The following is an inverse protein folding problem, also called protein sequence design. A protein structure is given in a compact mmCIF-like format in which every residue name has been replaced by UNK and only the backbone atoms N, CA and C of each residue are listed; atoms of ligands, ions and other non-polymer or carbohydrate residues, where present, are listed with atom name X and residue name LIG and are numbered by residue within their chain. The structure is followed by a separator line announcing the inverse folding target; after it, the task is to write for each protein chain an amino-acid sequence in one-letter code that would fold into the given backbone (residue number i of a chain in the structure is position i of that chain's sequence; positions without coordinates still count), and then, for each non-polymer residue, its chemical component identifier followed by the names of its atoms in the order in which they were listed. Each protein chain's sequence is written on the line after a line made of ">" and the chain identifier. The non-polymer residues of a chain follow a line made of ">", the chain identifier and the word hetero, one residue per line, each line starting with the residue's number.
data_IF_123639598032
#
_entry.id   IF_123639598032
#
_cell.length_a   1.000
_cell.length_b   1.000
_cell.length_c   1.000
_cell.angle_alpha   90.00
_cell.angle_beta   90.00
_cell.angle_gamma   90.00
#
_symmetry.space_group_name_H-M   'P 1'
#
loop_
_entity.id
_entity.type
_entity.pdbx_description
1 polymer ?
#
# COMPACT_ATOMS: atom_id res chain seq x y z
N UNK A 1 -4.95 -6.88 5.68
CA UNK A 1 -6.28 -7.86 5.81
C UNK A 1 -5.57 -9.21 4.99
N UNK A 2 -6.28 -10.58 6.27
CA UNK A 2 -6.18 -11.79 5.62
C UNK A 2 -6.88 -11.97 4.27
N UNK A 3 -5.91 -12.61 3.66
CA UNK A 3 -6.46 -13.23 2.32
C UNK A 3 -7.18 -14.07 2.52
N UNK A 4 -8.07 -14.47 1.79
CA UNK A 4 -9.54 -14.92 1.55
C UNK A 4 -8.89 -16.77 1.05
N UNK A 5 -9.38 -17.33 1.28
CA UNK A 5 -9.39 -18.99 1.31
C UNK A 5 -10.04 -19.61 0.39
N UNK A 6 -9.80 -20.55 -0.51
CA UNK A 6 -10.92 -21.73 -1.17
C UNK A 6 -11.28 -22.32 -0.36
N UNK A 7 -12.47 -22.38 -0.38
CA UNK A 7 -13.05 -23.67 0.57
C UNK A 7 -12.86 -24.79 0.55
N UNK A 8 -12.53 -25.45 -0.70
CA UNK A 8 -12.28 -26.09 -1.74
C UNK A 8 -10.62 -27.12 -1.31
N UNK A 9 -10.06 -25.90 -1.72
CA UNK A 9 -8.17 -26.59 -1.38
C UNK A 9 -7.66 -25.89 -0.24
N UNK A 10 -8.75 -25.08 -0.01
CA UNK A 10 -7.37 -24.36 1.39
C UNK A 10 -6.33 -22.87 1.28
N UNK A 11 -5.83 -23.13 0.04
CA UNK A 11 -5.11 -22.12 -1.02
C UNK A 11 -5.58 -20.61 -0.77
N UNK A 12 -4.99 -19.69 -0.54
CA UNK A 12 -5.38 -18.44 -1.10
C UNK A 12 -5.89 -18.05 -2.26
N UNK A 13 -7.06 -17.89 -2.57
CA UNK A 13 -7.74 -16.74 -3.65
C UNK A 13 -6.58 -15.75 -4.24
N UNK A 14 -6.40 -15.89 -5.38
CA UNK A 14 -6.27 -15.01 -6.16
C UNK A 14 -6.49 -14.18 -7.01
N UNK A 15 -6.61 -12.97 -6.54
CA UNK A 15 -7.45 -11.75 -7.29
C UNK A 15 -6.51 -11.36 -8.70
N UNK A 16 -8.10 -11.98 -9.94
CA UNK A 16 -7.65 -11.11 -11.03
C UNK A 16 -8.19 -10.62 -11.75
N UNK A 17 -7.72 -9.61 -12.35
CA UNK A 17 -8.56 -8.32 -12.84
C UNK A 17 -8.97 -8.99 -14.32
N UNK A 18 -10.15 -8.27 -14.15
CA UNK A 18 -11.12 -8.15 -16.01
C UNK A 18 -10.79 -6.96 -16.32
N UNK A 19 -10.91 -7.44 -17.71
CA UNK A 19 -10.94 -6.38 -18.92
C UNK A 19 -11.92 -5.24 -18.76
N UNK A 20 -13.01 -5.92 -17.83
CA UNK A 20 -14.27 -4.95 -17.45
C UNK A 20 -14.91 -5.42 -16.77
N UNK A 21 -14.81 -5.05 -15.51
CA UNK A 21 -15.31 -4.92 -14.19
C UNK A 21 -14.13 -5.43 -13.06
N UNK A 22 -14.51 -5.59 -11.77
CA UNK A 22 -13.94 -5.71 -10.69
C UNK A 22 -12.78 -6.98 -10.95
N UNK A 23 -11.60 -6.58 -9.89
CA UNK A 23 -11.17 -7.92 -9.90
C UNK A 23 -11.54 -9.19 -8.92
N UNK A 24 -11.79 -10.65 -9.64
CA UNK A 24 -12.35 -11.38 -9.18
C UNK A 24 -11.34 -12.44 -8.45
N UNK A 25 -11.87 -12.58 -7.29
CA UNK A 25 -11.43 -13.56 -6.14
C UNK A 25 -11.03 -15.17 -6.60
N UNK A 26 -9.84 -15.74 -7.65
CA UNK A 26 -10.13 -16.73 -8.24
C UNK A 26 -9.33 -17.60 -7.41
N UNK A 27 -9.63 -19.36 -7.57
CA UNK A 27 -9.34 -20.36 -7.20
C UNK A 27 -7.83 -20.40 -7.73
N UNK A 28 -6.65 -20.74 -8.11
CA UNK A 28 -5.97 -20.83 -8.40
C UNK A 28 -5.54 -22.34 -8.97
N UNK A 29 -6.22 -23.64 -8.33
CA UNK A 29 -6.48 -24.82 -8.33
C UNK A 29 -7.83 -25.05 -9.43
N UNK A 30 -8.46 -24.05 -9.99
CA UNK A 30 -9.49 -23.94 -10.52
C UNK A 30 -10.94 -24.56 -9.72
N UNK A 31 -10.97 -24.61 -8.61
CA UNK A 31 -11.98 -25.03 -7.84
C UNK A 31 -13.46 -24.28 -8.28
N UNK A 32 -13.08 -22.56 -8.05
CA UNK A 32 -14.31 -21.85 -8.65
C UNK A 32 -13.77 -20.78 -7.96
N UNK A 33 -14.37 -19.45 -8.08
CA UNK A 33 -14.41 -18.21 -7.53
C UNK A 33 -15.42 -17.70 -6.99
N UNK A 34 -14.48 -16.41 -5.93
CA UNK A 34 -15.58 -15.51 -5.09
C UNK A 34 -16.61 -14.72 -5.97
N UNK A 35 -17.39 -13.98 -5.60
CA UNK A 35 -17.91 -12.28 -5.98
C UNK A 35 -18.18 -11.77 -4.90
N UNK A 36 -18.42 -11.05 -4.72
CA UNK A 36 -18.51 -9.78 -3.66
C UNK A 36 -19.75 -9.42 -3.88
N UNK A 37 -20.56 -8.74 -3.33
CA UNK A 37 -21.96 -8.15 -3.17
C UNK A 37 -21.84 -7.08 -4.18
N UNK A 38 -22.51 -7.81 -5.37
CA UNK A 38 -22.91 -6.72 -6.68
C UNK A 38 -21.74 -6.78 -7.48
N UNK A 39 -21.15 -7.43 -6.93
CA UNK A 39 -19.90 -8.14 -8.79
C UNK A 39 -20.68 -8.86 -9.59
N UNK A 40 -21.99 -9.70 -9.02
CA UNK A 40 -22.40 -10.42 -9.95
C UNK A 40 -23.12 -9.71 -11.08
N UNK A 41 -23.27 -8.48 -10.86
CA UNK A 41 -24.15 -7.34 -11.90
C UNK A 41 -22.81 -6.92 -13.18
N UNK A 42 -22.07 -7.40 -13.03
CA UNK A 42 -20.98 -7.15 -14.01
C UNK A 42 -20.51 -8.69 -15.21
N UNK A 43 -21.18 -9.64 -14.37
CA UNK A 43 -20.72 -10.77 -15.35
C UNK A 43 -22.06 -11.04 -15.41
N UNK A 44 -23.13 -10.96 -14.85
CA UNK A 44 -24.61 -11.74 -15.58
C UNK A 44 -25.26 -10.11 -16.43
N UNK A 45 -25.52 -10.16 -17.72
CA UNK A 45 -26.43 -9.33 -18.23
C UNK A 45 -27.99 -8.92 -17.77
N UNK A 46 -28.52 -9.82 -17.60
CA UNK A 46 -29.97 -10.10 -16.81
C UNK A 46 -29.74 -9.99 -15.74
N UNK A 47 -29.35 -9.34 -14.51
CA UNK A 47 -29.31 -9.58 -12.92
C UNK A 47 -30.75 -9.41 -12.41
N UNK A 48 -31.01 -8.62 -13.35
CA UNK A 48 -32.94 -8.76 -12.82
C UNK A 48 -33.82 -9.47 -12.88
N UNK A 49 -33.40 -10.16 -13.85
CA UNK A 49 -34.13 -11.94 -14.02
C UNK A 49 -33.74 -12.90 -13.42
N UNK A 50 -32.08 -12.75 -12.99
CA UNK A 50 -32.08 -13.74 -12.31
C UNK A 50 -32.16 -13.62 -10.58
N UNK A 51 -32.46 -12.25 -9.96
CA UNK A 51 -32.53 -11.98 -8.51
C UNK A 51 -34.11 -12.21 -8.41
N UNK A 52 -34.93 -12.03 -9.75
CA UNK A 52 -36.18 -12.27 -9.63
C UNK A 52 -36.53 -13.62 -9.36
N UNK A 53 -35.61 -15.10 -10.47
CA UNK A 53 -35.88 -16.06 -10.09
C UNK A 53 -35.46 -16.54 -8.74
N UNK A 54 -34.36 -16.13 -8.19
CA UNK A 54 -33.90 -16.66 -6.87
C UNK A 54 -35.09 -16.65 -5.83
N UNK A 55 -35.46 -15.01 -5.69
CA UNK A 55 -36.90 -14.67 -4.90
C UNK A 55 -38.31 -15.15 -4.97
N UNK A 56 -38.25 -16.16 -6.70
CA UNK A 56 -39.51 -17.13 -6.87
C UNK A 56 -39.12 -18.41 -6.70
N UNK A 57 -37.82 -18.95 -6.57
CA UNK A 57 -37.07 -20.09 -6.31
C UNK A 57 -37.69 -20.32 -4.55
N UNK A 58 -38.72 -20.43 -4.29
CA UNK A 58 -38.66 -21.06 -3.29
C UNK A 58 -37.76 -22.51 -2.70
N UNK A 59 -36.93 -22.65 -3.25
CA UNK A 59 -35.71 -23.68 -2.91
C UNK A 59 -35.56 -23.90 -1.67
N UNK A 60 -35.48 -25.47 -0.78
CA UNK A 60 -35.23 -25.17 0.16
C UNK A 60 -33.51 -24.96 0.23
N UNK A 61 -33.36 -23.73 1.26
CA UNK A 61 -31.89 -23.40 1.43
C UNK A 61 -30.88 -24.44 2.06
N UNK A 62 -30.43 -25.79 1.92
CA UNK A 62 -29.90 -26.54 2.78
C UNK A 62 -28.50 -25.44 3.20
N UNK A 63 -28.65 -25.88 4.25
CA UNK A 63 -27.24 -25.04 5.27
C UNK A 63 -25.84 -26.35 4.87
N UNK A 64 -25.00 -25.92 4.43
CA UNK A 64 -23.87 -26.41 4.21
C UNK A 64 -22.89 -26.64 4.93
N UNK A 65 -21.75 -27.02 5.38
CA UNK A 65 -20.97 -27.18 6.50
C UNK A 65 -19.46 -25.97 5.95
N UNK A 66 -20.03 -25.59 4.79
CA UNK A 66 -18.83 -24.86 4.27
C UNK A 66 -18.97 -23.26 4.92
N UNK A 67 -17.40 -22.64 5.26
CA UNK A 67 -17.53 -21.68 5.38
C UNK A 67 -17.24 -20.77 4.53
N UNK A 68 -17.63 -18.77 4.76
CA UNK A 68 -17.79 -18.24 3.95
C UNK A 68 -16.01 -17.41 4.43
N UNK A 69 -15.49 -17.51 3.25
CA UNK A 69 -14.05 -17.01 2.64
C UNK A 69 -13.72 -15.56 3.34
N UNK A 70 -15.07 -14.87 3.57
CA UNK A 70 -14.47 -13.38 3.38
C UNK A 70 -15.05 -13.42 5.09
N UNK A 71 -16.10 -14.14 5.62
CA UNK A 71 -16.67 -13.51 7.09
C UNK A 71 -16.48 -14.69 8.43
N UNK A 72 -16.41 -15.88 7.49
CA UNK A 72 -16.12 -16.93 8.48
C UNK A 72 -17.60 -18.23 8.62
N UNK A 73 -18.35 -16.83 8.53
CA UNK A 73 -20.09 -17.78 8.51
C UNK A 73 -20.27 -18.75 7.67
N UNK A 74 -21.72 -19.84 7.84
CA UNK A 74 -21.78 -21.00 7.05
C UNK A 74 -22.34 -20.34 6.10
N UNK A 75 -22.31 -20.83 4.94
CA UNK A 75 -22.73 -20.75 3.43
C UNK A 75 -24.21 -21.67 3.39
N UNK A 76 -25.07 -21.27 2.38
CA UNK A 76 -26.80 -21.72 2.00
C UNK A 76 -26.03 -22.10 0.52
N UNK A 77 -26.41 -23.63 -0.25
CA UNK A 77 -26.28 -24.19 -1.29
C UNK A 77 -27.71 -23.31 -1.81
N UNK A 78 -27.44 -23.13 -3.45
CA UNK A 78 -28.45 -22.15 -3.40
C UNK A 78 -28.48 -22.82 -4.91
N UNK A 79 -29.87 -23.08 -5.97
CA UNK A 79 -29.62 -23.87 -7.31
C UNK A 79 -30.39 -22.83 -8.39
N UNK A 80 -30.02 -22.51 -9.28
CA UNK A 80 -30.30 -21.39 -9.86
C UNK A 80 -30.34 -21.97 -11.62
N UNK A 81 -31.53 -22.09 -12.39
CA UNK A 81 -31.44 -22.76 -13.80
C UNK A 81 -30.19 -23.17 -13.51
N UNK A 82 -30.70 -24.34 -12.98
CA UNK A 82 -29.16 -26.17 -12.89
C UNK A 82 -27.41 -25.67 -12.49
N UNK A 83 -27.26 -24.90 -11.91
CA UNK A 83 -26.37 -24.23 -11.36
C UNK A 83 -26.81 -23.94 -10.60
N UNK A 84 -25.35 -24.61 -9.29
CA UNK A 84 -25.46 -25.10 -7.83
C UNK A 84 -24.69 -24.14 -7.59
N UNK A 85 -24.46 -23.13 -6.75
CA UNK A 85 -23.60 -22.06 -6.20
C UNK A 85 -23.90 -22.39 -4.41
N UNK A 86 -22.75 -21.77 -3.64
CA UNK A 86 -22.87 -20.95 -2.21
C UNK A 86 -23.17 -19.13 -2.40
N UNK A 87 -23.83 -18.88 -1.03
CA UNK A 87 -24.42 -17.91 -1.06
C UNK A 87 -24.04 -17.61 0.64
N UNK A 88 -23.65 -16.62 1.24
CA UNK A 88 -23.70 -15.90 2.62
C UNK A 88 -24.44 -14.87 2.76
N UNK A 89 -25.21 -15.15 3.79
CA UNK A 89 -26.37 -14.32 4.32
C UNK A 89 -25.57 -13.26 4.81
N UNK A 90 -24.72 -13.41 5.76
CA UNK A 90 -23.50 -12.37 6.04
C UNK A 90 -23.27 -11.25 5.39
N UNK A 91 -22.51 -11.77 4.52
CA UNK A 91 -21.81 -11.02 4.22
C UNK A 91 -22.39 -10.49 2.68
N UNK A 92 -23.44 -11.08 1.97
CA UNK A 92 -23.91 -11.00 0.96
C UNK A 92 -23.34 -11.65 -0.44
N UNK A 93 -22.03 -12.52 -0.01
CA UNK A 93 -21.22 -13.22 -1.66
C UNK A 93 -21.58 -14.75 -1.32
N UNK A 94 -21.31 -14.99 -2.97
CA UNK A 94 -21.33 -16.28 -3.77
C UNK A 94 -20.32 -16.68 -4.02
N UNK A 95 -19.88 -18.27 -3.90
CA UNK A 95 -18.97 -18.92 -3.88
C UNK A 95 -19.81 -19.78 -5.57
N UNK A 96 -18.76 -19.30 -6.27
CA UNK A 96 -19.32 -20.52 -7.84
C UNK A 96 -18.14 -20.88 -7.77
N UNK A 97 -18.39 -22.67 -8.26
CA UNK A 97 -18.03 -23.17 -8.62
C UNK A 97 -17.40 -23.26 -10.31
N UNK A 98 -16.15 -24.51 -10.84
CA UNK A 98 -15.86 -23.80 -12.10
C UNK A 98 -16.78 -23.72 -13.04
N UNK A 99 -16.98 -22.70 -14.16
CA UNK A 99 -18.13 -22.71 -14.88
C UNK A 99 -19.41 -22.16 -14.62
N UNK A 100 -19.38 -21.88 -13.30
CA UNK A 100 -20.70 -21.83 -12.78
C UNK A 100 -20.99 -20.05 -13.40
N UNK A 101 -19.88 -19.35 -13.62
CA UNK A 101 -20.21 -17.70 -13.96
C UNK A 101 -20.70 -17.67 -15.52
N UNK A 102 -19.78 -18.51 -16.17
CA UNK A 102 -20.20 -18.61 -17.96
C UNK A 102 -21.79 -19.29 -18.31
N UNK A 103 -22.18 -20.74 -17.41
CA UNK A 103 -23.19 -21.08 -17.35
C UNK A 103 -24.36 -20.08 -16.90
N UNK A 104 -24.28 -18.99 -15.85
CA UNK A 104 -25.03 -18.35 -15.68
C UNK A 104 -25.46 -17.03 -16.97
N UNK A 105 -24.42 -16.43 -17.25
CA UNK A 105 -24.19 -15.60 -18.17
C UNK A 105 -24.78 -15.77 -19.27
N UNK A 106 -24.41 -17.21 -19.95
CA UNK A 106 -25.33 -18.22 -20.94
C UNK A 106 -27.05 -18.09 -20.71
N UNK A 107 -27.01 -18.39 -19.29
CA UNK A 107 -28.33 -18.77 -19.51
C UNK A 107 -29.22 -17.25 -19.13
N UNK A 108 -28.37 -16.23 -18.84
CA UNK A 108 -29.79 -14.63 -18.45
C UNK A 108 -29.13 -13.60 -19.31
N UNK A 109 -28.35 -14.40 -20.77
CA UNK A 109 -28.30 -13.18 -21.69
C UNK A 109 -29.41 -12.49 -21.85
N UNK A 110 -28.98 -11.10 -22.40
CA UNK A 110 -29.80 -10.13 -22.43
C UNK A 110 -29.15 -9.25 -24.04
N UNK A 111 -29.79 -8.45 -24.81
CA UNK A 111 -29.34 -7.87 -25.68
C UNK A 111 -29.00 -6.21 -25.44
N UNK A 112 -27.58 -6.29 -25.04
CA UNK A 112 -26.62 -5.33 -25.79
C UNK A 112 -25.21 -4.78 -24.64
N UNK A 113 -24.42 -5.60 -25.39
CA UNK A 113 -23.05 -5.78 -25.29
C UNK A 113 -22.49 -7.33 -24.52
N UNK A 114 -21.99 -7.82 -25.76
CA UNK A 114 -21.79 -8.92 -25.05
C UNK A 114 -20.52 -8.85 -24.06
N UNK A 115 -20.72 -9.11 -22.92
CA UNK A 115 -19.17 -9.38 -21.91
C UNK A 115 -18.99 -10.88 -22.34
N UNK A 116 -17.83 -10.90 -22.80
CA UNK A 116 -16.98 -12.04 -23.15
C UNK A 116 -16.42 -12.37 -22.26
N UNK A 117 -16.64 -13.55 -21.03
CA UNK A 117 -16.02 -13.51 -20.25
C UNK A 117 -15.80 -15.35 -20.50
N UNK A 118 -14.28 -15.65 -20.55
CA UNK A 118 -13.72 -16.45 -20.54
C UNK A 118 -13.09 -17.12 -19.42
N UNK A 119 -14.24 -17.69 -18.48
CA UNK A 119 -13.33 -18.33 -17.05
C UNK A 119 -11.97 -19.22 -17.34
N UNK A 120 -11.94 -19.66 -18.25
CA UNK A 120 -10.88 -20.42 -18.90
C UNK A 120 -9.46 -19.54 -18.54
N UNK A 121 -9.59 -18.22 -19.25
CA UNK A 121 -8.80 -17.13 -19.43
C UNK A 121 -8.49 -16.84 -17.51
N UNK A 122 -9.47 -16.53 -17.04
CA UNK A 122 -9.22 -15.99 -15.67
C UNK A 122 -8.51 -17.66 -14.55
N UNK A 123 -8.43 -18.31 -14.80
CA UNK A 123 -8.13 -19.35 -14.44
C UNK A 123 -6.88 -20.11 -14.76
N UNK A 124 -6.20 -19.98 -15.90
CA UNK A 124 -5.11 -19.90 -16.17
C UNK A 124 -4.46 -18.73 -15.74
N UNK A 125 -4.87 -16.92 -15.77
CA UNK A 125 -4.31 -16.10 -15.24
C UNK A 125 -4.54 -16.47 -13.78
N UNK A 126 -4.98 -16.99 -12.82
CA UNK A 126 -4.64 -17.30 -11.04
C UNK A 126 -4.02 -18.13 -10.99
N UNK A 127 -4.03 -18.82 -11.95
CA UNK A 127 -2.65 -20.19 -11.86
C UNK A 127 -1.05 -19.76 -12.42
N UNK A 128 -1.11 -19.01 -13.09
CA UNK A 128 0.22 -18.21 -13.54
C UNK A 128 0.65 -17.26 -12.22
N UNK A 129 -0.34 -16.45 -11.78
CA UNK A 129 -0.06 -15.59 -10.55
C UNK A 129 0.64 -16.31 -9.40
N UNK A 130 -0.10 -17.49 -9.01
CA UNK A 130 -0.11 -17.93 -7.83
C UNK A 130 1.30 -18.98 -8.22
N UNK A 131 1.76 -19.21 -9.45
CA UNK A 131 3.05 -20.38 -9.49
C UNK A 131 4.23 -18.72 -9.57
N UNK A 132 3.87 -17.82 -10.38
CA UNK A 132 4.84 -16.40 -10.12
C UNK A 132 4.89 -16.51 -8.38
N UNK A 133 4.07 -16.21 -7.16
CA UNK A 133 4.37 -15.57 -6.44
C UNK A 133 4.95 -17.01 -5.41
N UNK A 134 4.53 -17.82 -5.99
CA UNK A 134 5.57 -19.34 -5.71
C UNK A 134 6.70 -19.90 -5.92
N UNK A 135 7.24 -18.94 -7.29
CA UNK A 135 8.40 -19.10 -7.62
C UNK A 135 8.99 -17.93 -7.18
N UNK A 136 8.68 -17.23 -6.74
CA UNK A 136 9.13 -15.58 -6.17
C UNK A 136 9.77 -16.34 -4.95
N UNK A 137 9.01 -16.98 -4.00
CA UNK A 137 8.92 -17.66 -3.05
C UNK A 137 10.56 -18.55 -2.83
N UNK A 138 10.36 -19.70 -4.25
CA UNK A 138 10.95 -20.97 -4.17
C UNK A 138 12.44 -20.84 -4.82
N UNK A 139 12.62 -19.97 -5.68
CA UNK A 139 13.91 -19.32 -6.24
C UNK A 139 14.73 -18.11 -5.24
N UNK A 140 14.27 -18.11 -4.02
CA UNK A 140 14.85 -17.10 -3.04
C UNK A 140 16.16 -17.69 -2.81
N UNK A 141 17.17 -17.34 -3.59
CA UNK A 141 19.12 -17.00 -3.02
C UNK A 141 18.62 -17.44 -0.97
N UNK A 142 18.86 -17.93 -0.58
CA UNK A 142 19.16 -18.09 0.75
C UNK A 142 20.23 -17.56 0.65
N UNK A 143 20.09 -16.06 1.39
CA UNK A 143 21.17 -15.30 1.49
C UNK A 143 21.13 -15.43 2.62
N UNK A 144 22.15 -16.56 3.10
CA UNK A 144 22.80 -16.84 4.33
C UNK A 144 23.17 -15.47 5.19
N UNK A 145 22.52 -14.94 6.09
CA UNK A 145 22.14 -13.69 6.65
C UNK A 145 23.66 -13.58 6.89
N UNK A 146 24.27 -12.90 6.52
CA UNK A 146 26.10 -12.86 7.03
C UNK A 146 25.80 -12.80 8.38
N UNK A 147 26.44 -13.78 9.25
CA UNK A 147 25.93 -13.25 10.46
C UNK A 147 27.04 -12.28 11.08
N UNK A 148 26.57 -11.04 11.39
CA UNK A 148 27.15 -9.91 11.62
C UNK A 148 28.15 -10.47 12.32
N UNK A 149 29.52 -10.12 12.06
CA UNK A 149 30.58 -10.70 12.71
C UNK A 149 30.61 -10.72 14.56
N UNK A 150 29.70 -11.74 15.38
CA UNK A 150 29.62 -11.76 16.57
C UNK A 150 30.72 -11.07 17.25
N UNK A 151 31.92 -11.83 17.13
CA UNK A 151 33.21 -10.95 17.72
C UNK A 151 33.30 -9.30 17.04
N UNK A 152 32.27 -8.31 16.58
CA UNK A 152 32.91 -7.27 16.38
C UNK A 152 31.94 -6.50 17.16
N UNK A 153 30.93 -7.30 17.19
CA UNK A 153 29.85 -6.19 18.24
C UNK A 153 29.92 -6.74 19.62
N UNK A 154 30.82 -7.59 20.04
CA UNK A 154 31.14 -7.95 21.41
C UNK A 154 32.10 -7.01 21.78
N UNK A 155 33.33 -6.86 20.83
CA UNK A 155 34.22 -5.63 21.02
C UNK A 155 34.03 -4.31 20.97
N UNK A 156 32.89 -4.03 20.24
CA UNK A 156 32.35 -2.95 20.38
C UNK A 156 31.57 -2.15 21.27
N UNK A 157 30.61 -3.44 21.87
CA UNK A 157 29.82 -3.42 23.16
C UNK A 157 30.87 -3.33 24.60
N UNK A 158 31.81 -4.00 24.61
CA UNK A 158 32.90 -3.70 25.66
C UNK A 158 33.58 -2.55 25.83
N UNK A 159 33.74 -1.97 24.52
CA UNK A 159 34.58 -0.88 24.00
C UNK A 159 33.38 0.29 24.61
N UNK A 160 32.48 0.51 24.17
CA UNK A 160 31.51 1.40 24.73
C UNK A 160 31.11 1.30 26.32
N UNK A 161 30.85 0.23 26.85
CA UNK A 161 30.50 -0.31 27.76
C UNK A 161 31.45 0.39 28.75
N UNK A 162 33.10 -0.13 28.56
CA UNK A 162 34.21 0.44 29.50
C UNK A 162 33.94 1.85 29.17
N UNK A 163 33.77 2.22 28.23
CA UNK A 163 33.98 4.11 27.87
C UNK A 163 32.87 4.34 28.92
N UNK A 164 31.20 4.31 28.52
CA UNK A 164 30.42 4.23 29.83
C UNK A 164 30.80 4.08 31.11
N UNK A 165 31.54 3.27 31.34
CA UNK A 165 31.83 3.13 33.09
C UNK A 165 33.06 3.85 32.98
N UNK A 166 34.09 3.89 32.46
CA UNK A 166 34.93 5.24 33.24
C UNK A 166 34.23 6.21 32.84
N UNK A 167 33.33 7.00 31.79
CA UNK A 167 33.02 7.78 31.62
C UNK A 167 32.03 8.72 32.72
N UNK A 168 31.39 6.99 33.11
CA UNK A 168 30.55 7.11 34.15
C UNK A 168 31.26 7.53 35.50
N UNK A 169 32.28 6.61 35.77
CA UNK A 169 33.10 7.14 37.16
C UNK A 169 33.61 8.20 36.75
N UNK A 170 34.66 8.94 35.83
CA UNK A 170 35.01 10.25 35.87
C UNK A 170 33.32 11.17 35.91
N UNK A 171 32.23 11.08 35.16
CA UNK A 171 31.64 11.87 35.57
C UNK A 171 30.76 11.84 36.90
N UNK A 172 30.84 10.82 37.85
CA UNK A 172 30.33 10.22 39.23
C UNK A 172 31.46 11.06 39.89
N UNK A 173 33.15 11.18 40.00
CA UNK A 173 33.86 11.95 40.73
C UNK A 173 33.89 13.21 40.16
N UNK A 174 33.66 13.64 38.98
CA UNK A 174 33.70 15.02 38.48
C UNK A 174 32.41 15.84 38.93
N UNK A 175 31.13 14.83 38.93
CA UNK A 175 30.03 14.92 39.99
C UNK A 175 30.64 15.07 41.66
N UNK A 176 30.92 14.14 42.43
CA UNK A 176 31.34 14.58 43.11
C UNK A 176 31.96 15.57 43.41
N UNK A 177 33.05 16.07 43.21
CA UNK A 177 34.38 17.48 42.82
C UNK A 177 32.71 18.47 42.69
N UNK A 178 31.84 18.18 42.13
CA UNK A 178 30.72 19.42 41.65
C UNK A 178 29.65 19.62 42.63
N UNK A 179 29.50 18.62 43.18
CA UNK A 179 28.28 18.50 44.19
C UNK A 179 28.64 18.26 44.91
N UNK A 180 29.64 18.57 46.15
CA UNK A 180 30.44 18.66 46.87
C UNK A 180 30.69 20.61 47.11
N UNK A 181 30.71 21.11 45.81
CA UNK A 181 29.85 22.68 45.85
C UNK A 181 28.82 23.07 44.82
N UNK A 182 27.94 22.05 44.64
CA UNK A 182 26.92 22.88 44.29
C UNK A 182 25.76 22.66 45.15
N UNK A 183 25.45 23.68 46.36
CA UNK A 183 24.45 23.59 47.12
C UNK A 183 23.37 24.13 46.20
N UNK A 184 21.80 23.35 46.08
CA UNK A 184 20.69 23.51 45.70
C UNK A 184 20.09 24.67 46.60
N UNK A 185 20.25 25.59 45.82
CA UNK A 185 19.74 26.88 46.33
C UNK A 185 18.08 27.28 46.64
N UNK A 186 17.45 26.63 45.75
CA UNK A 186 16.08 26.16 45.91
C UNK A 186 15.23 24.89 45.85
N UNK A 187 14.46 24.36 46.84
CA UNK A 187 13.92 22.97 46.53
C UNK A 187 12.68 22.87 45.46
N UNK A 188 13.19 21.65 44.59
CA UNK A 188 12.05 21.71 43.44
C UNK A 188 10.60 21.63 43.69
N UNK A 189 10.24 22.75 42.82
CA UNK A 189 9.05 23.40 42.89
C UNK A 189 8.24 22.71 41.54
N UNK A 190 6.72 22.92 41.17
CA UNK A 190 6.19 22.84 39.85
C UNK A 190 6.97 23.56 38.45
N UNK A 191 7.70 23.95 38.41
CA UNK A 191 8.52 25.33 37.32
C UNK A 191 9.39 24.23 37.01
N UNK A 192 10.01 23.17 38.17
CA UNK A 192 11.43 22.58 37.95
C UNK A 192 11.20 21.53 37.28
N UNK A 193 10.04 20.87 37.33
CA UNK A 193 9.55 19.47 37.10
C UNK A 193 8.86 20.04 35.20
N UNK A 194 8.39 21.19 34.98
CA UNK A 194 8.24 21.65 34.04
C UNK A 194 9.39 21.77 33.06
N UNK A 195 10.20 22.21 33.39
CA UNK A 195 11.78 22.38 32.76
C UNK A 195 12.58 21.21 32.51
N UNK A 196 12.33 20.27 33.54
CA UNK A 196 12.86 18.68 33.55
C UNK A 196 12.41 17.89 32.63
N UNK A 197 11.06 18.37 32.15
CA UNK A 197 9.81 17.20 31.34
C UNK A 197 10.72 18.31 29.91
N UNK A 198 10.29 19.68 29.63
CA UNK A 198 11.00 20.25 28.74
C UNK A 198 12.88 19.39 27.71
N UNK A 199 13.49 19.84 29.56
CA UNK A 199 14.74 18.91 28.81
C UNK A 199 14.66 17.40 28.41
N UNK A 200 13.77 16.57 28.90
CA UNK A 200 13.55 15.37 28.50
C UNK A 200 12.85 15.45 27.20
N UNK A 201 12.14 16.21 26.76
CA UNK A 201 10.86 16.23 25.22
C UNK A 201 12.28 16.71 24.55
N UNK A 202 12.65 18.19 25.11
CA UNK A 202 13.88 18.77 23.84
C UNK A 202 14.97 17.42 23.39
N UNK A 203 15.40 16.42 24.47
CA UNK A 203 16.13 15.29 24.28
C UNK A 203 16.12 14.21 22.91
N UNK A 204 14.40 13.93 23.55
CA UNK A 204 13.64 13.25 22.20
C UNK A 204 13.22 13.55 21.53
N UNK A 205 13.14 14.89 20.97
CA UNK A 205 12.80 15.35 19.76
C UNK A 205 14.36 15.36 18.96
N UNK A 206 15.74 15.83 19.85
CA UNK A 206 17.06 15.39 19.11
C UNK A 206 17.25 13.79 18.42
N UNK A 207 16.82 13.14 19.39
CA UNK A 207 16.83 11.42 19.31
C UNK A 207 15.71 11.25 17.89
N UNK A 208 14.74 11.91 17.57
CA UNK A 208 13.98 11.67 16.38
C UNK A 208 14.33 12.52 15.47
N UNK A 209 15.45 13.05 15.65
CA UNK A 209 15.60 14.23 14.62
C UNK A 209 16.82 12.95 13.69
N UNK A 210 17.62 12.67 14.74
CA UNK A 210 19.08 11.91 14.16
C UNK A 210 18.41 10.72 13.60
N UNK A 211 17.19 10.20 13.70
CA UNK A 211 16.18 8.70 13.06
C UNK A 211 15.96 9.37 11.78
N UNK A 212 15.15 10.30 11.88
CA UNK A 212 15.14 10.98 10.40
C UNK A 212 16.23 11.36 9.19
N UNK A 213 17.63 11.84 10.68
CA UNK A 213 18.30 11.98 9.24
C UNK A 213 18.98 10.74 8.95
N UNK A 214 19.24 9.53 9.68
CA UNK A 214 19.38 8.25 9.16
C UNK A 214 18.73 7.67 8.31
N UNK A 215 17.29 7.52 8.26
CA UNK A 215 16.47 7.52 7.26
C UNK A 215 16.77 8.53 5.56
N UNK A 216 16.85 10.04 5.89
CA UNK A 216 17.77 10.51 4.96
C UNK A 216 18.82 9.99 3.74
N UNK A 217 19.47 9.44 5.02
CA UNK A 217 20.98 9.00 4.68
C UNK A 217 20.69 7.68 3.68
N UNK A 218 20.09 7.41 3.98
CA UNK A 218 19.52 5.34 3.47
C UNK A 218 19.03 6.18 2.21
N UNK A 219 18.10 7.02 1.94
CA UNK A 219 17.51 7.62 0.44
C UNK A 219 18.88 7.93 -0.26
N UNK A 220 19.03 8.82 0.53
CA UNK A 220 20.27 9.41 -0.63
C UNK A 220 21.43 8.40 -0.48
N UNK A 221 21.56 7.50 -0.06
CA UNK A 221 23.13 7.06 -0.26
C UNK A 221 22.72 5.92 -1.53
N UNK A 222 21.58 5.72 -2.31
CA UNK A 222 21.38 4.96 -2.96
C UNK A 222 21.38 5.96 -4.58
N UNK A 223 22.60 6.08 -5.43
CA UNK A 223 23.11 6.97 -6.79
C UNK A 223 21.99 6.75 -7.62
N UNK A 224 21.12 7.70 -8.03
CA UNK A 224 20.27 7.17 -9.07
C UNK A 224 21.18 6.90 -10.26
N UNK A 225 20.85 5.83 -10.47
CA UNK A 225 21.57 4.81 -11.66
C UNK A 225 20.91 5.46 -13.04
N UNK A 226 22.01 5.59 -14.20
CA UNK A 226 21.28 6.03 -15.39
C UNK A 226 20.60 4.33 -15.74
N UNK A 227 19.59 4.16 -17.12
CA UNK A 227 19.26 3.14 -17.14
C UNK A 227 19.82 1.92 -18.41
N UNK A 228 20.97 2.64 -18.72
CA UNK A 228 21.58 1.93 -19.69
C UNK A 228 22.50 1.13 -18.53
N UNK A 229 23.05 1.39 -17.55
CA UNK A 229 24.01 0.84 -16.62
C UNK A 229 23.36 0.21 -15.62
N UNK A 230 22.21 -0.41 -15.42
CA UNK A 230 21.38 -0.96 -14.69
C UNK A 230 21.90 -2.07 -14.21
N UNK A 231 22.55 -2.34 -12.90
CA UNK A 231 22.73 -3.27 -12.18
C UNK A 231 21.45 -4.46 -11.82
N UNK A 232 21.87 -5.87 -11.45
CA UNK A 232 20.34 -6.62 -11.08
C UNK A 232 20.61 -6.12 -9.46
N UNK A 233 19.23 -6.01 -8.76
CA UNK A 233 19.38 -6.05 -7.19
C UNK A 233 18.63 -4.02 -7.33
N UNK A 234 18.95 -3.60 -6.02
CA UNK A 234 17.89 -2.26 -5.37
C UNK A 234 18.77 -1.57 -6.54
N UNK A 235 18.16 -0.58 -7.18
CA UNK A 235 18.55 0.91 -8.01
C UNK A 235 17.28 1.94 -7.94
N UNK A 236 17.30 2.91 -8.70
CA UNK A 236 17.21 4.55 -8.56
C UNK A 236 16.98 4.55 -9.50
N UNK A 237 16.29 5.00 -10.52
CA UNK A 237 16.18 5.95 -11.45
C UNK A 237 15.00 7.08 -11.33
N UNK A 238 15.49 8.13 -12.51
CA UNK A 238 14.65 8.81 -12.72
C UNK A 238 14.34 9.14 -14.29
N UNK A 239 13.33 9.20 -14.66
CA UNK A 239 12.90 9.76 -16.38
C UNK A 239 11.62 10.00 -16.65
N UNK A 240 11.10 10.31 -17.91
CA UNK A 240 9.69 10.31 -18.02
C UNK A 240 9.37 9.32 -18.49
N UNK A 241 7.70 8.77 -18.00
CA UNK A 241 6.93 8.19 -18.10
C UNK A 241 6.43 7.22 -19.46
N UNK A 242 6.48 6.33 -20.33
CA UNK A 242 5.92 5.87 -21.15
C UNK A 242 5.08 5.57 -21.31
N UNK A 243 4.29 4.77 -21.78
CA UNK A 243 2.79 4.02 -22.26
C UNK A 243 3.61 2.56 -22.84
N UNK A 244 3.34 1.20 -21.97
CA UNK A 244 3.69 0.44 -22.55
C UNK A 244 3.15 -0.27 -23.27
N UNK A 245 2.06 -0.57 -23.85
CA UNK A 245 1.19 -1.06 -25.02
C UNK A 245 0.13 -0.26 -25.46
N UNK A 246 -0.43 0.55 -24.67
CA UNK A 246 -1.71 1.62 -24.47
C UNK A 246 -1.74 2.31 -23.69
N UNK A 247 -2.35 3.70 -23.62
CA UNK A 247 -2.47 4.60 -22.44
C UNK A 247 -3.82 4.68 -21.72
N UNK A 248 -4.16 4.64 -20.49
CA UNK A 248 -4.69 4.36 -19.39
C UNK A 248 -5.36 5.55 -19.44
N UNK A 249 -7.04 5.11 -19.65
CA UNK A 249 -7.97 6.01 -18.51
C UNK A 249 -8.04 6.08 -17.38
N UNK A 250 -7.73 7.27 -16.68
CA UNK A 250 -7.56 7.71 -15.70
C UNK A 250 -9.64 7.08 -15.11
N UNK A 251 -9.56 6.52 -13.73
CA UNK A 251 -11.28 6.34 -13.49
C UNK A 251 -12.24 7.28 -13.41
N UNK A 252 -12.13 8.50 -13.04
CA UNK A 252 -12.69 9.56 -12.51
C UNK A 252 -12.37 10.69 -13.55
N UNK A 253 -11.33 11.53 -14.12
CA UNK A 253 -11.17 12.24 -15.07
C UNK A 253 -11.37 11.69 -16.18
N UNK A 254 -10.97 10.69 -16.75
CA UNK A 254 -10.95 10.11 -17.92
C UNK A 254 -9.86 10.55 -18.44
N UNK A 255 -8.34 11.44 -18.07
CA UNK A 255 -7.75 11.60 -18.31
C UNK A 255 -6.50 10.37 -18.89
N UNK A 256 -5.85 10.53 -20.09
CA UNK A 256 -5.29 9.91 -20.81
C UNK A 256 -3.44 9.82 -19.82
N UNK A 257 -3.09 8.67 -19.11
CA UNK A 257 -1.96 8.15 -18.10
C UNK A 257 -1.24 6.82 -18.45
N UNK A 258 -0.29 6.42 -18.18
CA UNK A 258 0.61 5.42 -17.96
C UNK A 258 0.23 4.72 -16.89
N UNK A 259 0.16 5.60 -15.91
CA UNK A 259 -0.55 4.74 -14.26
C UNK A 259 -1.35 5.73 -13.43
N UNK A 260 -2.61 5.17 -12.73
CA UNK A 260 -3.07 5.37 -11.52
C UNK A 260 -3.67 4.75 -10.31
N UNK A 261 -4.04 5.31 -9.49
CA UNK A 261 -4.43 4.92 -8.31
C UNK A 261 -5.68 5.58 -8.10
N UNK A 262 -6.45 5.06 -7.45
CA UNK A 262 -7.87 5.77 -6.91
C UNK A 262 -8.41 4.62 -5.58
N UNK A 263 -9.25 5.60 -4.86
CA UNK A 263 -9.75 5.27 -3.64
C UNK A 263 -10.87 5.88 -3.50
N UNK A 264 -12.16 5.02 -3.01
CA UNK A 264 -13.53 5.87 -2.80
C UNK A 264 -14.13 5.55 -1.23
N UNK A 265 -14.54 6.77 -0.99
CA UNK A 265 -14.80 6.69 -0.02
C UNK A 265 -16.18 7.02 0.15
N UNK A 266 -17.37 6.26 1.50
CA UNK A 266 -18.56 6.53 1.57
C UNK A 266 -18.41 7.13 2.82
N UNK A 267 -19.30 8.37 3.14
CA UNK A 267 -19.31 8.67 4.25
C UNK A 267 -20.90 8.28 5.32
N UNK A 268 -20.49 7.82 6.00
CA UNK A 268 -21.17 6.49 7.15
C UNK A 268 -21.57 7.52 8.57
N UNK A 269 -22.70 7.00 8.75
CA UNK A 269 -23.08 7.58 10.31
C UNK A 269 -23.37 8.73 10.35
N UNK A 270 -24.00 9.37 11.63
CA UNK A 270 -24.81 10.66 11.73
C UNK A 270 -24.21 11.64 12.84
N UNK A 271 -24.09 12.61 12.94
CA UNK A 271 -23.25 13.58 13.65
C UNK A 271 -22.09 13.18 14.24
N UNK A 272 -22.32 12.56 15.73
CA UNK A 272 -20.68 12.26 16.35
C UNK A 272 -19.79 11.05 15.60
N UNK A 273 -20.76 10.25 15.30
CA UNK A 273 -20.16 9.12 15.17
C UNK A 273 -20.08 8.89 13.67
N UNK A 274 -20.13 10.45 12.59
CA UNK A 274 -19.73 9.95 11.31
C UNK A 274 -18.50 9.81 10.82
N UNK A 275 -18.09 8.85 9.68
CA UNK A 275 -16.73 8.35 9.73
C UNK A 275 -17.05 8.73 7.90
N UNK A 276 -15.55 8.62 7.43
CA UNK A 276 -15.49 7.90 5.96
C UNK A 276 -14.59 5.93 6.00
N UNK A 277 -15.27 5.44 5.10
CA UNK A 277 -15.11 4.47 5.49
C UNK A 277 -14.72 3.97 3.53
N UNK A 278 -13.39 3.29 3.37
CA UNK A 278 -13.09 3.00 2.10
C UNK A 278 -14.17 1.98 1.70
N UNK A 279 -14.58 2.29 0.13
CA UNK A 279 -15.71 1.10 -0.20
C UNK A 279 -14.76 0.68 -1.33
N UNK A 280 -14.00 1.12 -2.14
CA UNK A 280 -13.43 0.66 -3.15
C UNK A 280 -11.76 1.10 -3.25
N UNK A 281 -10.86 0.84 -3.58
CA UNK A 281 -9.47 1.26 -4.27
C UNK A 281 -8.59 0.20 -5.07
N UNK A 282 -7.89 0.94 -5.54
CA UNK A 282 -7.21 0.01 -6.88
C UNK A 282 -5.95 1.18 -7.69
N UNK A 283 -4.92 0.14 -8.27
CA UNK A 283 -3.50 1.13 -8.33
C UNK A 283 -3.60 0.07 -10.31
N UNK A 284 -3.66 0.71 -11.49
CA UNK A 284 -3.34 0.07 -12.05
C UNK A 284 -2.27 -0.48 -12.33
N UNK A 285 -2.08 -1.90 -12.91
CA UNK A 285 -0.92 -2.96 -12.58
C UNK A 285 -0.36 -3.41 -13.97
N UNK A 286 -0.84 -2.65 -15.27
CA UNK A 286 -0.24 -2.30 -16.51
C UNK A 286 1.29 -1.98 -16.46
N UNK A 287 2.37 -2.54 -17.21
CA UNK A 287 3.69 -2.08 -16.75
C UNK A 287 3.63 -0.42 -17.45
N UNK A 288 4.50 -0.03 -17.82
CA UNK A 288 4.84 0.85 -18.01
C UNK A 288 6.23 1.40 -17.68
N UNK A 289 6.78 1.74 -19.22
CA UNK A 289 8.04 2.32 -19.80
C UNK A 289 8.80 3.41 -18.79
N UNK A 290 9.67 3.68 -18.52
CA UNK A 290 10.55 4.84 -17.93
C UNK A 290 11.91 4.99 -18.93
N UNK A 291 12.06 6.25 -19.26
CA UNK A 291 13.00 6.94 -20.51
C UNK A 291 13.50 7.69 -19.58
N UNK A 292 14.86 7.73 -19.63
CA UNK A 292 15.88 8.70 -19.28
C UNK A 292 16.60 9.32 -20.79
N UNK A 293 18.06 9.95 -20.47
CA UNK A 293 19.13 10.19 -21.86
C UNK A 293 20.04 8.94 -22.49
N UNK A 294 19.66 7.46 -21.50
CA UNK A 294 20.66 6.43 -21.76
C UNK A 294 19.72 5.32 -22.38
N UNK A 295 18.41 5.64 -22.27
CA UNK A 295 17.44 3.67 -22.39
C UNK A 295 16.45 4.17 -22.00
N UNK A 296 15.94 3.05 -21.84
CA UNK A 296 14.44 2.84 -21.64
C UNK A 296 14.43 1.88 -20.77
N UNK A 297 13.68 1.65 -19.41
CA UNK A 297 13.25 0.36 -18.76
C UNK A 297 12.08 -0.14 -18.45
N UNK A 298 11.68 -1.14 -18.35
CA UNK A 298 10.08 -1.68 -18.18
C UNK A 298 10.13 -1.54 -16.57
N UNK A 299 9.24 -0.50 -16.21
CA UNK A 299 8.36 -0.43 -14.40
C UNK A 299 7.25 -1.53 -14.49
N UNK A 300 7.25 -2.33 -13.71
CA UNK A 300 5.87 -3.24 -13.09
C UNK A 300 5.48 -2.99 -11.65
N UNK A 301 4.67 -2.08 -11.80
CA UNK A 301 4.09 -1.46 -10.46
C UNK A 301 3.22 -2.00 -9.72
N UNK A 302 3.24 -3.47 -9.57
CA UNK A 302 2.70 -4.46 -8.37
C UNK A 302 3.16 -3.97 -7.29
N UNK A 303 2.81 -3.90 -5.68
CA UNK A 303 2.93 -3.67 -4.79
C UNK A 303 3.49 -2.41 -4.58
N UNK A 304 3.84 -1.34 -4.91
CA UNK A 304 4.38 0.24 -5.04
C UNK A 304 3.85 0.65 -4.19
N UNK A 305 4.90 1.07 -3.10
CA UNK A 305 4.40 2.30 -2.23
C UNK A 305 4.54 3.43 -3.47
N UNK A 306 3.34 4.16 -3.36
CA UNK A 306 3.04 5.60 -4.17
C UNK A 306 3.28 6.49 -3.05
N UNK A 307 3.75 7.35 -3.60
CA UNK A 307 4.28 8.38 -3.72
C UNK A 307 3.44 9.70 -4.66
N UNK A 308 2.45 10.31 -4.71
CA UNK A 308 2.06 10.60 -5.56
C UNK A 308 0.53 12.10 -4.96
N UNK A 309 1.05 13.20 -4.90
CA UNK A 309 0.62 14.47 -4.01
C UNK A 309 -0.32 14.61 -4.91
N UNK A 310 -0.03 14.76 -6.32
CA UNK A 310 -0.83 15.27 -7.00
C UNK A 310 -2.30 14.35 -7.16
N UNK A 311 -3.05 14.77 -6.04
CA UNK A 311 -4.68 14.21 -6.07
C UNK A 311 -5.41 15.09 -6.57
N UNK A 312 -6.36 14.26 -7.15
CA UNK A 312 -7.67 14.93 -7.59
C UNK A 312 -8.55 14.13 -7.04
N UNK A 313 -9.57 15.05 -6.00
CA UNK A 313 -10.46 14.75 -5.21
C UNK A 313 -12.22 15.30 -5.82
N UNK A 314 -12.59 14.45 -5.77
CA UNK A 314 -14.67 14.36 -6.67
C UNK A 314 -15.26 13.92 -5.32
N UNK A 315 -16.04 15.26 -5.07
CA UNK A 315 -16.42 14.22 -4.10
C UNK A 315 -19.12 15.26 -4.25
N UNK A 316 -19.23 14.48 -3.64
CA UNK A 316 -21.00 14.50 -4.02
C UNK A 316 -21.09 15.14 -2.48
N UNK A 317 -21.58 16.37 -2.19
CA UNK A 317 -22.44 17.02 -1.17
C UNK A 317 -23.76 17.48 -1.14
N UNK A 318 -24.07 18.17 -0.54
CA UNK A 318 -25.32 18.92 -0.31
C UNK A 318 -25.90 19.81 -1.66
N UNK A 319 -24.35 20.61 -1.82
CA UNK A 319 -24.26 21.88 -2.47
C UNK A 319 -23.65 20.79 -3.90
N UNK A 320 -22.95 20.13 -4.38
CA UNK A 320 -22.19 19.61 -5.54
C UNK A 320 -22.59 18.36 -6.02
N UNK A 321 -23.11 18.28 -7.28
CA UNK A 321 -22.98 17.10 -8.07
C UNK A 321 -21.81 16.52 -7.99
N UNK A 322 -21.25 14.80 -8.57
CA UNK A 322 -20.14 14.44 -8.69
C UNK A 322 -20.51 14.49 -10.35
N UNK A 323 -18.97 14.60 -11.13
CA UNK A 323 -18.82 14.87 -12.76
C UNK A 323 -19.64 13.94 -13.27
N UNK A 324 -19.78 13.77 -14.46
CA UNK A 324 -20.57 12.69 -15.22
C UNK A 324 -18.81 11.50 -15.34
N UNK A 325 -18.31 12.31 -15.65
CA UNK A 325 -16.66 11.57 -15.46
C UNK A 325 -16.55 10.85 -14.62
N UNK A 326 -16.76 11.60 -13.41
CA UNK A 326 -16.93 10.51 -12.50
C UNK A 326 -17.56 9.50 -11.75
N UNK A 327 -18.88 9.72 -12.36
CA UNK A 327 -20.04 8.73 -12.19
C UNK A 327 -20.02 7.97 -13.14
N UNK A 328 -19.26 8.00 -14.37
CA UNK A 328 -19.10 7.12 -14.93
C UNK A 328 -18.04 6.04 -14.41
N UNK A 329 -17.07 6.59 -14.24
CA UNK A 329 -15.77 6.10 -13.31
C UNK A 329 -17.09 4.97 -12.15
N UNK A 330 -17.54 5.40 -11.58
CA UNK A 330 -17.57 4.55 -10.43
C UNK A 330 -18.44 3.61 -10.91
N UNK A 331 -19.41 4.14 -12.02
CA UNK A 331 -20.69 3.06 -12.50
C UNK A 331 -19.40 1.31 -13.64
N UNK A 332 -18.35 2.03 -14.03
CA UNK A 332 -17.33 0.97 -14.31
C UNK A 332 -16.79 0.35 -13.18
N UNK A 333 -16.72 0.98 -11.99
CA UNK A 333 -15.81 0.26 -10.76
C UNK A 333 -17.23 -0.27 -9.99
N UNK A 334 -18.44 -0.30 -10.47
CA UNK A 334 -19.41 -0.93 -9.82
C UNK A 334 -20.16 -0.29 -8.43
N UNK A 335 -19.49 0.78 -8.08
CA UNK A 335 -19.96 1.55 -7.14
C UNK A 335 -21.17 2.49 -7.17
N UNK A 336 -22.26 1.79 -6.59
CA UNK A 336 -23.57 2.60 -6.73
C UNK A 336 -23.27 3.72 -6.11
N UNK A 337 -23.92 4.61 -6.34
CA UNK A 337 -24.27 6.29 -5.79
C UNK A 337 -25.55 6.56 -5.03
N UNK A 338 -26.48 5.67 -4.68
CA UNK A 338 -27.89 5.10 -4.31
C UNK A 338 -27.59 4.50 -2.77
N UNK A 339 -28.55 4.74 -2.47
CA UNK A 339 -28.82 4.01 -1.39
C UNK A 339 -30.58 3.61 -1.29
N UNK A 340 -30.84 2.91 -0.54
CA UNK A 340 -32.85 2.55 -0.26
C UNK A 340 -33.23 3.58 -0.42
N UNK A 341 -32.64 4.60 0.61
CA UNK A 341 -33.41 6.03 0.69
C UNK A 341 -32.06 7.42 0.42
N UNK A 342 -32.11 8.22 -0.43
CA UNK A 342 -31.42 8.85 -0.83
C UNK A 342 -29.93 8.55 -1.61
N UNK A 343 -29.38 9.67 -1.83
CA UNK A 343 -27.81 9.25 -2.56
C UNK A 343 -26.71 9.29 -1.26
N UNK A 344 -26.03 8.54 -1.31
CA UNK A 344 -24.76 8.53 -1.09
C UNK A 344 -24.05 9.69 -0.62
N UNK A 345 -23.40 10.01 0.03
CA UNK A 345 -22.27 11.10 -0.01
C UNK A 345 -20.89 10.41 -0.63
N UNK A 346 -20.18 10.64 -1.61
CA UNK A 346 -19.32 9.66 -2.11
C UNK A 346 -18.19 10.74 -2.18
N UNK A 347 -16.89 10.31 -1.94
CA UNK A 347 -15.15 11.19 -2.24
C UNK A 347 -14.28 10.04 -2.55
N UNK A 348 -14.39 10.35 -3.96
CA UNK A 348 -13.74 9.64 -4.93
C UNK A 348 -12.50 10.62 -5.30
N UNK A 349 -10.85 9.81 -5.19
CA UNK A 349 -9.54 10.46 -5.17
C UNK A 349 -9.22 9.62 -6.19
N UNK A 350 -8.29 10.37 -6.62
CA UNK A 350 -7.52 9.76 -8.27
C UNK A 350 -6.09 10.54 -7.86
N UNK A 351 -4.85 9.68 -8.72
CA UNK A 351 -4.03 10.65 -8.67
C UNK A 351 -3.64 9.16 -10.08
N UNK A 352 -2.65 9.94 -11.00
CA UNK A 352 -2.29 9.49 -11.93
C UNK A 352 -0.74 10.15 -12.65
N UNK A 353 -0.13 9.00 -13.20
CA UNK A 353 0.90 9.63 -13.99
C UNK A 353 0.59 9.96 -15.52
N UNK A 354 1.03 10.98 -15.63
CA UNK A 354 0.76 11.07 -17.12
C UNK A 354 1.92 10.56 -18.24
N UNK A 355 1.86 10.71 -19.51
CA UNK A 355 2.97 9.96 -20.29
C UNK A 355 3.32 11.43 -20.38
N UNK A 356 4.37 11.19 -20.68
CA UNK A 356 6.09 12.29 -20.55
C UNK A 356 6.19 12.97 -19.05
N UNK A 357 5.27 12.73 -17.87
CA UNK A 357 5.73 12.93 -16.99
C UNK A 357 6.64 12.51 -15.88
N UNK A 358 7.81 13.10 -15.38
CA UNK A 358 8.67 12.81 -14.73
C UNK A 358 8.25 12.12 -13.59
N UNK A 359 9.36 10.50 -13.69
CA UNK A 359 8.74 9.95 -12.37
C UNK A 359 9.83 9.50 -11.47
N UNK A 360 10.48 9.25 -10.60
CA UNK A 360 11.32 8.93 -10.00
C UNK A 360 10.60 7.29 -9.46
N UNK A 361 11.65 6.22 -9.36
CA UNK A 361 11.44 4.88 -9.27
C UNK A 361 12.38 4.54 -8.55
N UNK A 362 12.49 3.65 -7.21
CA UNK A 362 13.39 2.95 -6.11
C UNK A 362 12.68 1.43 -6.40
N UNK A 363 13.34 0.70 -6.97
CA UNK A 363 12.88 -0.71 -6.63
C UNK A 363 13.99 -1.69 -7.12
N UNK A 364 13.68 -2.88 -7.33
CA UNK A 364 14.91 -4.28 -7.54
C UNK A 364 14.62 -4.59 -9.34
N UNK A 365 15.53 -3.92 -9.67
CA UNK A 365 15.88 -4.78 -11.31
C UNK A 365 16.59 -5.85 -11.18
N UNK A 366 15.62 -6.63 -12.25
CA UNK A 366 15.23 -8.59 -12.31
C UNK A 366 15.39 -8.35 -13.86
N UNK A 367 16.19 -9.64 -14.13
CA UNK A 367 15.83 -10.20 -15.34
C UNK A 367 14.22 -11.01 -16.01
N UNK A 368 13.92 -9.84 -17.15
CA UNK A 368 12.95 -10.96 -18.03
C UNK A 368 13.17 -11.98 -18.28
N UNK A 369 11.76 -12.71 -18.21
CA UNK A 369 12.14 -14.42 -18.38
C UNK A 369 12.48 -13.90 -20.21
N UNK A 370 12.72 -14.58 -20.45
CA UNK A 370 13.25 -14.80 -22.14
C UNK A 370 13.96 -14.10 -22.79
N UNK A 371 14.55 -13.39 -22.75
CA UNK A 371 15.60 -11.71 -23.13
C UNK A 371 16.94 -12.09 -23.04
N UNK A 372 17.43 -13.35 -22.91
CA UNK A 372 18.90 -14.01 -22.90
C UNK A 372 19.55 -13.51 -24.56
N UNK A 373 18.63 -13.44 -25.38
CA UNK A 373 18.80 -13.17 -26.75
C UNK A 373 19.24 -11.17 -26.64
N UNK A 374 18.55 -10.33 -26.05
CA UNK A 374 18.44 -9.18 -26.52
C UNK A 374 20.09 -8.52 -26.00
N UNK A 375 20.43 -7.72 -26.75
CA UNK A 375 21.82 -7.21 -26.57
C UNK A 375 21.60 -5.72 -25.51
N UNK A 376 20.64 -5.24 -25.80
CA UNK A 376 21.09 -3.90 -24.62
C UNK A 376 20.49 -4.31 -23.07
N UNK A 377 21.37 -4.26 -22.44
CA UNK A 377 21.05 -4.35 -21.06
C UNK A 377 19.35 -3.92 -20.58
N UNK A 378 19.36 -2.59 -20.23
CA UNK A 378 17.73 -2.08 -20.43
C UNK A 378 16.94 -2.86 -21.12
N UNK A 379 17.16 -3.00 -21.84
CA UNK A 379 15.52 -4.10 -22.52
C UNK A 379 15.42 -5.49 -21.67
N UNK A 380 16.48 -5.92 -21.29
CA UNK A 380 16.72 -7.57 -20.40
C UNK A 380 15.88 -7.14 -18.76
N UNK A 381 15.75 -5.95 -18.44
CA UNK A 381 15.93 -6.05 -16.92
C UNK A 381 14.27 -5.27 -17.02
N UNK A 382 13.76 -5.54 -15.68
CA UNK A 382 12.45 -4.74 -15.56
C UNK A 382 12.71 -4.06 -14.01
N UNK A 383 12.20 -3.51 -13.71
CA UNK A 383 12.00 -2.96 -12.38
C UNK A 383 10.59 -3.23 -11.45
N UNK A 384 10.42 -3.58 -10.38
CA UNK A 384 9.79 -4.35 -9.73
C UNK A 384 9.40 -4.62 -8.18
N UNK A 385 8.74 -4.83 -7.54
CA UNK A 385 8.64 -5.22 -6.55
C UNK A 385 9.94 -6.36 -5.34
N UNK A 386 10.23 -6.51 -4.38
CA UNK A 386 11.08 -7.70 -3.81
C UNK A 386 11.00 -7.15 -2.64
N UNK A 387 11.00 -8.38 -2.06
CA UNK A 387 10.85 -8.56 -0.37
C UNK A 387 12.04 -7.85 0.53
N UNK A 388 13.18 -7.61 0.03
CA UNK A 388 14.42 -7.18 0.82
C UNK A 388 14.50 -6.00 0.59
N UNK A 389 13.85 -5.52 -0.23
CA UNK A 389 14.08 -3.70 -0.74
C UNK A 389 12.39 -2.99 -1.25
N UNK A 390 12.18 -1.47 -0.68
CA UNK A 390 11.53 -0.85 -0.88
C UNK A 390 11.45 -1.07 -2.00
N UNK A 391 10.19 -0.61 -2.53
CA UNK A 391 9.48 -0.10 -3.95
C UNK A 391 8.61 1.12 -4.09
N UNK A 392 9.13 1.86 -4.49
CA UNK A 392 8.45 3.44 -4.60
C UNK A 392 8.28 3.73 -5.58
N UNK A 393 7.04 4.21 -5.89
CA UNK A 393 6.98 5.29 -7.25
C UNK A 393 6.42 6.61 -7.44
N UNK A 394 7.12 7.44 -7.75
CA UNK A 394 6.85 8.61 -7.14
C UNK A 394 7.18 9.82 -8.60
N UNK A 395 6.08 10.77 -8.36
CA UNK A 395 5.86 12.24 -9.21
C UNK A 395 6.81 12.99 -9.08
N UNK A 396 7.11 13.00 -8.02
CA UNK A 396 8.07 14.16 -6.87
C UNK A 396 9.74 13.80 -7.48
N UNK A 397 10.40 14.92 -7.30
CA UNK A 397 12.28 14.55 -7.52
C UNK A 397 12.41 13.91 -6.30
N UNK A 398 13.63 12.89 -6.19
CA UNK A 398 14.35 13.05 -5.33
C UNK A 398 14.43 14.04 -4.38
N UNK A 399 15.16 15.22 -4.64
CA UNK A 399 14.87 16.39 -3.98
C UNK A 399 14.16 17.14 -3.67
N UNK A 400 13.28 16.68 -3.80
CA UNK A 400 11.85 17.36 -3.16
C UNK A 400 11.38 16.33 -1.90
N UNK A 401 11.24 15.23 -2.48
CA UNK A 401 11.25 13.95 -0.84
C UNK A 401 12.06 14.44 -0.25
N UNK A 402 13.27 14.97 -0.62
CA UNK A 402 14.38 15.20 0.45
C UNK A 402 14.44 16.51 1.45
N UNK A 403 14.23 17.58 0.52
CA UNK A 403 13.84 18.70 1.39
C UNK A 403 13.38 18.83 2.27
N UNK A 404 11.80 18.10 2.46
CA UNK A 404 10.96 18.18 3.27
C UNK A 404 11.61 17.71 4.55
N UNK A 405 12.18 15.72 4.34
CA UNK A 405 12.78 15.71 5.25
C UNK A 405 13.78 16.36 6.10
N UNK A 406 14.81 17.05 5.16
CA UNK A 406 15.79 18.06 5.33
C UNK A 406 15.74 18.93 6.30
N UNK A 407 13.42 19.70 6.63
CA UNK A 407 13.40 20.41 7.47
C UNK A 407 13.58 20.31 8.19
N UNK A 408 12.23 18.85 8.39
CA UNK A 408 12.49 18.16 9.66
C UNK A 408 13.24 18.02 10.38
N UNK A 409 14.68 17.20 10.11
CA UNK A 409 16.01 17.09 10.49
C UNK A 409 16.38 18.09 11.25
N UNK A 410 16.36 19.31 10.50
CA UNK A 410 16.52 20.28 11.12
C UNK A 410 15.94 21.02 12.53
N UNK A 411 14.78 21.04 11.92
CA UNK A 411 13.64 21.65 12.52
C UNK A 411 13.79 20.68 14.24
N UNK A 412 13.74 19.05 14.39
CA UNK A 412 13.51 18.48 15.50
C UNK A 412 14.62 18.37 15.91
N UNK A 413 16.03 18.11 15.28
CA UNK A 413 17.54 17.75 15.66
C UNK A 413 17.86 19.63 16.46
N UNK A 414 17.95 20.65 15.32
CA UNK A 414 18.54 21.84 16.45
C UNK A 414 17.36 22.17 17.54
N UNK A 415 15.86 22.11 16.83
CA UNK A 415 14.88 22.92 17.81
C UNK A 415 14.75 21.72 19.28
N UNK A 416 15.10 20.73 18.95
CA UNK A 416 14.98 19.78 20.41
C UNK A 416 16.68 20.05 21.05
N UNK A 417 17.63 20.26 20.49
CA UNK A 417 19.28 20.35 21.76
C UNK A 417 18.70 22.10 22.09
N UNK A 418 18.06 23.23 20.98
CA UNK A 418 18.11 24.29 21.47
C UNK A 418 17.27 24.57 23.21
N UNK A 419 15.90 23.86 22.81
CA UNK A 419 14.37 23.43 24.07
C UNK A 419 15.51 22.80 25.16
N UNK A 420 16.20 21.87 25.00
CA UNK A 420 17.06 21.01 26.20
C UNK A 420 18.50 21.65 26.84
N UNK A 421 18.90 22.30 25.98
CA UNK A 421 20.28 23.22 26.77
C UNK A 421 19.49 24.17 26.95
N UNK A 422 17.98 24.89 26.77
CA UNK A 422 18.10 25.76 27.48
C UNK A 422 16.83 25.49 28.51
N UNK A 423 16.08 24.54 28.69
CA UNK A 423 16.06 24.18 29.95
C UNK A 423 16.76 23.79 31.13
N UNK A 424 18.21 22.91 30.54
CA UNK A 424 19.13 22.77 31.69
C UNK A 424 19.67 24.07 32.13
N UNK A 425 20.09 25.06 31.07
CA UNK A 425 20.55 26.22 31.63
C UNK A 425 19.86 26.79 32.95
N UNK A 426 18.70 27.15 32.42
CA UNK A 426 17.52 27.71 33.20
C UNK A 426 17.43 27.01 34.80
N UNK A 427 17.57 25.32 34.53
CA UNK A 427 17.27 24.41 36.11
C UNK A 427 19.04 25.03 36.18
N UNK A 428 20.25 24.62 35.86
CA UNK A 428 21.47 25.33 36.43
C UNK A 428 21.56 26.38 36.46
N UNK A 429 20.87 27.64 36.54
CA UNK A 429 20.88 29.11 37.08
C UNK A 429 20.42 29.66 38.34
N UNK A 430 18.69 28.90 38.31
CA UNK A 430 17.89 28.97 38.86
C UNK A 430 18.27 28.52 39.94
N UNK A 431 18.62 26.97 40.14
CA UNK A 431 18.15 25.92 41.29
C UNK A 431 19.73 25.42 41.78
N UNK A 432 20.61 25.81 40.94
CA UNK A 432 21.54 25.45 41.35
C UNK A 432 22.82 26.70 41.33
N UNK A 433 22.94 27.26 41.31
CA UNK A 433 23.82 28.39 41.14
C UNK A 433 23.16 29.73 42.79
N UNK A 434 23.56 29.72 43.90
CA UNK A 434 23.49 30.73 45.07
C UNK A 434 25.09 30.61 45.79
N UNK A 435 26.16 30.85 45.22
CA UNK A 435 27.07 30.61 46.88
C UNK A 435 28.40 31.84 46.29
N UNK A 436 28.49 33.09 46.04
CA UNK A 436 29.80 33.95 45.61
C UNK A 436 29.86 34.17 47.18
#
# INVERSE_FOLDING_TARGET
>A
MAAMKCPDCLEDLVQVPTSHGPGLDVCSSGHGLWLDVGEVNFFVEDYTSLKRKMGDAGGIAVKTETLCPRCGNHMESETVSHTSFLSCDSCRGWWLPHGSLTRLNETYRGAAVPIQIHETELYTQAAARHRARNASIRNRPTFKKNRVNRQGIWFWALFFGLALAIGGIVFIAGIGKTIETTRWSRPPDQLFFYLAAGALGGLGLCIYGWILHQRKRLIESIPTSTIRSLALGLVEISGQAQPGESLLSAPFSGLPCVFYSYTVEEHVGSGKHARWETVANGTSEQPFFVNDSTGQVLVVPLDAELILPDERTYRNDWLGALPPTALTGLNRLGVSTERWIGNKTLRCRETSIQPEERVYVLGTAQEQPGAKELVENSARLYIGSSRDHAFIISDRSEKDLLSRLGWYVLAYGIGGLALAASCSIVIITYYLTAGS
#
